data_IF_868878168674
#
_entry.id   IF_868878168674
#
_cell.length_a   1.000
_cell.length_b   1.000
_cell.length_c   1.000
_cell.angle_alpha   90.00
_cell.angle_beta   90.00
_cell.angle_gamma   90.00
#
_symmetry.space_group_name_H-M   'P 1'
#
loop_
_entity.id
_entity.type
_entity.pdbx_description
1 polymer ?
#
# COMPACT_ATOMS: atom_id res chain seq x y z
N UNK A 1 -32.28 -10.17 -53.13
CA UNK A 1 -31.08 -11.53 -52.53
C UNK A 1 -30.00 -11.13 -52.43
N UNK A 2 -29.51 -10.43 -53.52
CA UNK A 2 -27.91 -10.13 -53.17
C UNK A 2 -27.70 -8.85 -52.54
N UNK A 3 -29.05 -7.32 -52.31
CA UNK A 3 -28.62 -6.46 -51.87
C UNK A 3 -28.90 -6.54 -50.27
N UNK A 4 -29.94 -7.70 -49.96
CA UNK A 4 -30.12 -8.10 -48.44
C UNK A 4 -28.93 -8.52 -48.11
N UNK A 5 -28.29 -9.52 -49.23
CA UNK A 5 -26.83 -10.36 -48.08
C UNK A 5 -26.14 -8.86 -48.17
N UNK A 6 -25.97 -8.04 -48.89
CA UNK A 6 -24.75 -7.02 -48.87
C UNK A 6 -25.10 -6.48 -47.26
N UNK A 7 -26.42 -5.69 -47.04
CA UNK A 7 -26.61 -5.01 -45.75
C UNK A 7 -26.61 -6.10 -44.84
N UNK A 8 -26.78 -7.36 -44.69
CA UNK A 8 -26.66 -7.82 -43.73
C UNK A 8 -25.33 -8.16 -43.59
N UNK A 9 -24.45 -8.26 -44.41
CA UNK A 9 -22.78 -8.48 -44.68
C UNK A 9 -22.23 -7.16 -43.82
N UNK A 10 -22.52 -6.21 -44.52
CA UNK A 10 -22.07 -4.77 -43.56
C UNK A 10 -22.22 -4.65 -42.22
N UNK A 11 -23.72 -5.14 -41.96
CA UNK A 11 -24.03 -5.30 -40.29
C UNK A 11 -23.54 -6.05 -39.12
N UNK A 12 -23.07 -7.11 -39.85
CA UNK A 12 -22.09 -7.78 -39.15
C UNK A 12 -20.74 -7.29 -39.19
N UNK A 13 -20.01 -7.14 -40.03
CA UNK A 13 -18.90 -6.38 -40.11
C UNK A 13 -18.61 -4.85 -39.00
N UNK A 14 -20.13 -4.17 -39.14
CA UNK A 14 -20.09 -2.77 -37.89
C UNK A 14 -20.42 -3.42 -36.63
N UNK A 15 -21.05 -4.92 -36.44
CA UNK A 15 -21.05 -5.73 -35.13
C UNK A 15 -19.47 -5.94 -34.50
N UNK A 16 -18.79 -6.94 -35.66
CA UNK A 16 -17.80 -7.45 -35.08
C UNK A 16 -16.77 -6.20 -34.92
N UNK A 17 -16.76 -4.87 -35.54
CA UNK A 17 -15.76 -3.63 -34.88
C UNK A 17 -16.56 -2.97 -33.27
N UNK A 18 -17.38 -3.05 -33.43
CA UNK A 18 -18.21 -2.84 -32.35
C UNK A 18 -17.94 -3.33 -30.75
N UNK A 19 -18.20 -4.92 -31.57
CA UNK A 19 -17.58 -6.11 -30.02
C UNK A 19 -16.58 -6.10 -29.70
N UNK A 20 -15.39 -5.65 -30.94
CA UNK A 20 -13.85 -5.49 -30.53
C UNK A 20 -13.64 -3.97 -29.68
N UNK A 21 -14.63 -3.21 -29.64
CA UNK A 21 -14.29 -1.89 -29.27
C UNK A 21 -15.09 -1.95 -27.91
N UNK A 22 -16.38 -2.44 -27.45
CA UNK A 22 -17.17 -1.77 -26.55
C UNK A 22 -16.65 -2.44 -25.52
N UNK A 23 -16.60 -1.33 -23.99
CA UNK A 23 -16.54 -1.64 -22.80
C UNK A 23 -15.67 -3.07 -22.06
N UNK A 24 -15.01 -3.48 -22.35
CA UNK A 24 -14.30 -4.79 -21.74
C UNK A 24 -13.82 -5.70 -23.40
N UNK A 25 -13.33 -4.78 -24.69
CA UNK A 25 -12.72 -5.26 -25.83
C UNK A 25 -11.05 -5.23 -25.10
N UNK A 26 -10.10 -6.45 -25.82
CA UNK A 26 -8.85 -6.84 -25.08
C UNK A 26 -7.80 -5.18 -25.20
N UNK A 27 -8.56 -4.05 -25.84
CA UNK A 27 -7.79 -2.86 -25.62
C UNK A 27 -7.57 -2.58 -24.35
N UNK A 28 -8.95 -2.86 -23.90
CA UNK A 28 -8.88 -1.55 -22.34
C UNK A 28 -8.47 -2.52 -21.05
N UNK A 29 -8.10 -3.87 -21.74
CA UNK A 29 -7.06 -4.83 -20.76
C UNK A 29 -5.50 -4.51 -20.74
N UNK A 30 -5.05 -4.20 -21.88
CA UNK A 30 -3.78 -3.97 -21.87
C UNK A 30 -3.44 -2.60 -21.33
N UNK A 31 -4.63 -1.28 -21.85
CA UNK A 31 -4.17 -0.21 -20.64
C UNK A 31 -4.89 -0.18 -19.44
N UNK A 32 -5.21 -0.57 -18.60
CA UNK A 32 -5.82 -1.59 -17.60
C UNK A 32 -4.46 -1.99 -16.65
N UNK A 33 -4.11 -3.15 -17.34
CA UNK A 33 -2.77 -3.70 -17.06
C UNK A 33 -1.11 -3.09 -16.64
N UNK A 34 -1.01 -2.07 -17.50
CA UNK A 34 -0.07 -1.61 -17.31
C UNK A 34 0.00 -0.26 -16.51
N UNK A 35 -1.55 0.49 -16.45
CA UNK A 35 -1.66 1.74 -14.96
C UNK A 35 -1.49 0.73 -13.80
N UNK A 36 -2.12 -0.91 -13.69
CA UNK A 36 -1.91 -1.31 -12.37
C UNK A 36 -0.60 -1.78 -12.33
N UNK A 37 0.41 -2.54 -13.25
CA UNK A 37 1.78 -2.57 -13.08
C UNK A 37 2.63 -1.32 -12.29
N UNK A 38 2.61 -0.15 -13.00
CA UNK A 38 2.77 0.87 -12.10
C UNK A 38 2.61 1.42 -10.95
N UNK A 39 1.75 1.44 -10.86
CA UNK A 39 0.77 1.70 -8.97
C UNK A 39 1.81 0.47 -8.20
N UNK A 40 1.45 -0.85 -8.81
CA UNK A 40 2.30 -1.83 -7.51
C UNK A 40 3.53 -1.82 -7.15
N UNK A 41 4.20 -1.61 -8.48
CA UNK A 41 5.93 -1.13 -8.48
C UNK A 41 6.11 0.03 -7.42
N UNK A 42 5.13 1.12 -7.28
CA UNK A 42 5.13 1.93 -6.38
C UNK A 42 4.80 1.75 -5.29
N UNK A 43 3.54 0.86 -5.07
CA UNK A 43 3.26 0.51 -3.14
C UNK A 43 4.17 -0.31 -3.01
N UNK A 44 4.83 -1.49 -3.48
CA UNK A 44 5.99 -1.86 -3.21
C UNK A 44 6.72 -1.03 -2.71
N UNK A 45 7.60 -0.38 -3.47
CA UNK A 45 9.10 0.39 -2.96
C UNK A 45 8.43 1.23 -1.53
N UNK A 46 7.14 2.04 -1.17
CA UNK A 46 6.19 2.72 -0.20
C UNK A 46 6.46 1.70 0.70
N UNK A 47 5.90 0.70 0.49
CA UNK A 47 5.67 -1.24 1.84
C UNK A 47 7.30 -1.15 2.44
N UNK A 48 8.32 -1.27 1.64
CA UNK A 48 9.50 -1.48 2.19
C UNK A 48 10.18 -0.34 2.71
N UNK A 49 9.87 1.17 2.58
CA UNK A 49 10.27 2.28 2.85
C UNK A 49 9.76 2.34 4.38
N UNK A 50 8.27 2.04 4.64
CA UNK A 50 7.18 2.08 5.88
C UNK A 50 7.89 1.22 6.57
N UNK A 51 8.38 -0.33 6.25
CA UNK A 51 8.70 -1.47 6.97
C UNK A 51 10.05 -1.18 7.38
N UNK A 52 11.15 -0.13 6.59
CA UNK A 52 12.32 0.37 7.34
C UNK A 52 11.67 1.23 8.28
N UNK A 53 11.40 2.47 8.48
CA UNK A 53 10.78 3.62 8.81
C UNK A 53 10.55 3.45 10.31
N UNK A 54 9.42 2.00 10.65
CA UNK A 54 8.87 1.47 11.48
C UNK A 54 9.62 0.41 12.22
N UNK A 55 11.01 -0.06 11.88
CA UNK A 55 12.03 -0.59 12.57
C UNK A 55 12.88 0.42 13.26
N UNK A 56 13.13 1.48 12.64
CA UNK A 56 13.95 2.95 13.19
C UNK A 56 13.16 3.51 14.33
N UNK A 57 11.58 3.28 13.89
CA UNK A 57 11.02 3.94 15.73
C UNK A 57 10.68 3.18 16.22
N UNK A 58 11.15 1.36 16.25
CA UNK A 58 10.90 0.76 17.24
C UNK A 58 12.05 0.65 18.17
N UNK A 59 13.41 0.52 17.34
CA UNK A 59 14.36 1.08 17.51
C UNK A 59 14.56 2.01 18.53
N UNK A 60 14.36 2.87 18.08
CA UNK A 60 14.61 4.46 18.61
C UNK A 60 13.51 4.37 20.32
N UNK A 61 12.58 4.25 19.97
CA UNK A 61 11.59 3.57 21.25
C UNK A 61 12.13 2.99 22.43
N UNK A 62 12.62 1.77 21.82
CA UNK A 62 13.41 0.76 22.68
C UNK A 62 14.85 1.25 23.13
N UNK A 63 15.24 2.39 22.66
CA UNK A 63 16.51 2.75 22.73
C UNK A 63 16.31 3.74 24.29
N UNK A 64 15.11 4.84 23.70
CA UNK A 64 14.71 5.80 25.16
C UNK A 64 14.49 4.95 26.21
N UNK A 65 13.48 4.14 25.61
CA UNK A 65 13.00 3.52 27.53
C UNK A 65 14.19 3.03 27.94
N UNK A 66 14.87 2.33 27.28
CA UNK A 66 16.08 1.72 27.93
C UNK A 66 17.18 2.29 28.38
N UNK A 67 17.18 3.75 28.09
CA UNK A 67 18.00 4.71 29.07
C UNK A 67 17.07 5.25 29.99
N UNK A 68 15.86 5.48 29.97
CA UNK A 68 14.82 5.73 31.36
C UNK A 68 14.61 4.61 32.17
N UNK A 69 14.32 3.58 32.19
CA UNK A 69 14.99 2.76 32.86
C UNK A 69 16.05 2.73 33.79
N UNK A 70 17.27 2.84 32.54
CA UNK A 70 18.70 2.75 33.70
C UNK A 70 18.45 4.03 34.72
N UNK A 71 18.08 5.36 34.16
CA UNK A 71 18.20 6.53 34.82
C UNK A 71 17.24 6.59 36.08
N UNK A 72 16.05 5.76 35.81
CA UNK A 72 15.61 5.54 37.20
C UNK A 72 16.10 4.62 38.17
N UNK A 73 16.54 3.04 37.60
CA UNK A 73 16.67 2.43 38.54
C UNK A 73 18.50 2.63 39.30
N UNK A 74 19.20 3.14 38.62
CA UNK A 74 21.06 3.56 38.71
C UNK A 74 21.05 4.89 39.46
N UNK A 75 20.30 5.80 38.89
CA UNK A 75 20.33 7.05 39.17
C UNK A 75 19.29 7.48 39.97
N UNK A 76 18.33 7.09 40.29
CA UNK A 76 16.98 7.57 40.98
C UNK A 76 16.58 8.67 40.65
N UNK A 77 17.05 8.78 39.36
CA UNK A 77 16.14 9.82 38.83
C UNK A 77 14.83 10.22 38.15
N UNK A 78 13.91 11.49 38.86
CA UNK A 78 12.33 11.36 38.14
C UNK A 78 12.09 12.64 37.98
N UNK A 79 11.44 12.89 36.62
CA UNK A 79 10.63 13.66 36.03
C UNK A 79 9.94 14.88 36.94
N UNK A 80 9.83 16.40 36.47
CA UNK A 80 9.10 16.91 37.73
C UNK A 80 7.67 16.97 37.57
N UNK A 81 7.64 16.21 39.14
CA UNK A 81 5.89 15.99 38.94
C UNK A 81 5.45 15.03 39.49
N UNK A 82 6.38 14.01 39.00
CA UNK A 82 6.12 12.67 38.77
C UNK A 82 6.40 11.75 40.24
N UNK A 83 5.11 11.18 40.85
CA UNK A 83 5.20 10.13 42.20
C UNK A 83 5.88 9.62 41.77
N UNK A 84 6.94 8.84 42.41
CA UNK A 84 7.58 7.90 42.08
C UNK A 84 7.38 6.48 43.11
N UNK A 85 6.93 5.10 43.05
CA UNK A 85 6.58 4.51 44.07
C UNK A 85 7.90 3.42 43.94
N UNK A 86 9.09 3.38 45.16
CA UNK A 86 9.73 1.52 44.78
C UNK A 86 9.21 1.03 45.87
N UNK A 87 8.53 -0.29 45.61
CA UNK A 87 8.63 -0.85 46.76
C UNK A 87 9.57 -2.28 47.15
N UNK A 88 10.03 -1.41 48.10
CA UNK A 88 11.30 -2.46 48.84
C UNK A 88 10.50 -3.84 49.27
N UNK A 89 10.79 -4.70 48.68
CA UNK A 89 10.42 -6.14 49.04
C UNK A 89 11.63 -6.42 50.95
N UNK A 90 11.23 -6.97 51.85
CA UNK A 90 11.87 -7.19 53.15
C UNK A 90 12.94 -8.30 53.21
#
# INVERSE_FOLDING_TARGET
>A
MKIILAILFVLLVLLQIKLWRGDGGIVDTLALQQVLDHQVQENNVLTERNRALEAEVNDLKKGVDAIEERARSELGLIKPGETFFQTVDE
#
